data_IF_240108799712
#
_entry.id   IF_240108799712
#
_cell.length_a   1.000
_cell.length_b   1.000
_cell.length_c   1.000
_cell.angle_alpha   90.00
_cell.angle_beta   90.00
_cell.angle_gamma   90.00
#
_symmetry.space_group_name_H-M   'P 1'
#
loop_
_entity.id
_entity.type
_entity.pdbx_description
1 polymer ?
#
# COMPACT_ATOMS: atom_id res chain seq x y z
N UNK A 1 -15.49 0.73 10.03
CA UNK A 1 -16.12 -0.48 9.39
C UNK A 1 -15.11 -1.76 8.24
N UNK A 2 -14.70 -2.51 8.83
CA UNK A 2 -14.03 -3.47 8.20
C UNK A 2 -14.48 -3.95 6.87
N UNK A 3 -13.55 -3.33 6.31
CA UNK A 3 -14.07 -3.69 4.62
C UNK A 3 -13.57 -5.70 5.12
N UNK A 4 -14.27 -5.87 4.54
CA UNK A 4 -13.92 -7.57 4.63
C UNK A 4 -13.59 -7.68 2.90
N UNK A 5 -12.40 -6.90 2.11
CA UNK A 5 -12.39 -7.17 1.23
C UNK A 5 -12.14 -8.28 0.94
N UNK A 6 -12.88 -9.47 0.22
CA UNK A 6 -12.08 -10.81 -0.37
C UNK A 6 -11.20 -10.34 -1.04
N UNK A 7 -10.56 -11.36 -0.71
CA UNK A 7 -9.19 -11.25 -1.42
C UNK A 7 -9.10 -11.72 -2.85
N UNK A 8 -9.23 -11.18 -4.07
CA UNK A 8 -9.05 -11.21 -5.45
C UNK A 8 -8.04 -11.96 -5.61
N UNK A 9 -6.82 -12.42 -4.70
CA UNK A 9 -5.91 -13.58 -5.00
C UNK A 9 -5.58 -14.38 -3.80
N UNK A 10 -6.37 -14.97 -3.44
CA UNK A 10 -6.12 -16.18 -1.83
C UNK A 10 -4.62 -16.98 -2.51
N UNK A 11 -4.03 -17.07 -3.39
CA UNK A 11 -3.24 -18.10 -3.38
C UNK A 11 -1.66 -17.58 -3.72
N UNK A 12 -1.84 -16.31 -3.66
CA UNK A 12 -0.74 -15.49 -3.68
C UNK A 12 -0.34 -14.84 -2.04
N UNK A 13 1.39 -14.69 -2.19
CA UNK A 13 1.71 -14.49 -1.02
C UNK A 13 0.82 -13.86 0.16
N UNK A 14 0.99 -14.28 1.65
CA UNK A 14 0.43 -13.57 2.40
C UNK A 14 1.84 -13.57 3.57
N UNK A 15 1.78 -11.68 4.10
CA UNK A 15 2.29 -11.64 4.90
C UNK A 15 2.10 -12.52 6.52
N UNK A 16 2.94 -13.34 7.05
CA UNK A 16 2.61 -13.95 8.42
C UNK A 16 4.11 -13.57 9.51
N UNK A 17 4.46 -12.44 8.86
CA UNK A 17 5.67 -12.12 10.13
C UNK A 17 6.86 -12.69 10.06
N UNK A 18 7.96 -12.40 10.84
CA UNK A 18 9.35 -13.37 10.70
C UNK A 18 8.99 -14.47 11.25
N UNK A 19 8.62 -14.52 11.82
CA UNK A 19 8.04 -16.22 12.97
C UNK A 19 7.27 -17.32 11.82
N UNK A 20 6.64 -16.88 11.09
CA UNK A 20 5.00 -17.25 10.19
C UNK A 20 3.72 -17.74 10.46
N UNK A 21 3.69 -16.90 11.98
CA UNK A 21 2.60 -17.24 12.89
C UNK A 21 1.51 -16.12 12.30
N UNK A 22 2.18 -15.04 12.19
CA UNK A 22 1.10 -14.42 11.57
C UNK A 22 2.12 -13.15 11.82
N UNK A 23 1.36 -11.59 11.53
CA UNK A 23 1.62 -10.52 12.34
C UNK A 23 1.16 -9.95 13.58
N UNK A 24 1.28 -9.15 14.91
CA UNK A 24 0.85 -8.89 15.91
C UNK A 24 -0.21 -7.99 15.52
N UNK A 25 -1.31 -8.13 16.14
CA UNK A 25 -2.31 -7.30 16.06
C UNK A 25 -2.72 -5.45 15.93
N UNK A 26 -1.10 -5.09 16.95
CA UNK A 26 -0.70 -3.39 16.77
C UNK A 26 -1.00 -3.09 14.88
N UNK A 27 -0.51 -4.29 14.06
CA UNK A 27 -0.47 -3.77 12.70
C UNK A 27 -1.89 -3.38 12.01
N UNK A 28 -2.86 -4.31 12.33
CA UNK A 28 -4.17 -3.42 11.92
C UNK A 28 -4.98 -2.77 12.86
N UNK A 29 -4.51 -2.76 14.33
CA UNK A 29 -5.49 -2.07 15.04
C UNK A 29 -4.74 -0.65 15.08
N UNK A 30 -3.57 -0.36 15.13
CA UNK A 30 -2.61 1.00 15.03
C UNK A 30 -2.40 1.38 13.39
N UNK A 31 -1.15 0.50 13.34
CA UNK A 31 -0.32 0.82 12.11
C UNK A 31 -1.39 1.26 10.58
N UNK A 32 -2.39 0.40 10.49
CA UNK A 32 -3.21 0.52 9.58
C UNK A 32 -3.97 1.37 9.62
N UNK A 33 -4.51 1.45 10.94
CA UNK A 33 -5.37 2.25 11.58
C UNK A 33 -4.96 4.03 10.99
N UNK A 34 -4.11 4.22 11.77
CA UNK A 34 -3.05 6.00 11.60
C UNK A 34 -2.94 6.15 10.38
N UNK A 35 -2.36 4.74 9.53
CA UNK A 35 -2.27 5.70 8.02
C UNK A 35 -3.47 6.08 7.48
N UNK A 36 -4.37 4.98 7.66
CA UNK A 36 -5.65 5.35 7.29
C UNK A 36 -6.50 6.58 7.09
N UNK A 37 -6.66 7.04 9.02
CA UNK A 37 -6.94 8.27 9.28
C UNK A 37 -5.82 9.78 8.56
N UNK A 38 -4.75 9.65 8.59
CA UNK A 38 -3.62 10.31 8.24
C UNK A 38 -3.76 10.43 6.87
N UNK A 39 -4.08 9.75 6.46
CA UNK A 39 -4.61 9.92 4.34
C UNK A 39 -6.10 10.62 4.13
N UNK A 40 -6.97 9.51 4.91
CA UNK A 40 -8.01 11.13 5.02
C UNK A 40 -8.11 12.29 5.52
N UNK A 41 -7.37 12.39 6.69
CA UNK A 41 -7.37 13.86 7.43
C UNK A 41 -6.43 14.81 6.75
N UNK A 42 -5.33 14.39 5.58
CA UNK A 42 -4.70 15.39 5.05
C UNK A 42 -5.41 15.23 3.57
N UNK A 43 -6.52 15.30 3.41
CA UNK A 43 -6.77 15.05 1.56
C UNK A 43 -6.84 16.72 1.05
N UNK A 44 -7.27 17.46 2.04
CA UNK A 44 -7.61 18.90 1.33
C UNK A 44 -5.97 19.64 1.27
N UNK A 45 -5.18 19.16 2.06
CA UNK A 45 -3.82 19.65 1.72
C UNK A 45 -3.19 18.68 -0.09
N UNK A 46 -3.93 17.41 0.15
CA UNK A 46 -3.07 16.21 -1.30
C UNK A 46 -3.98 17.20 -2.56
N UNK A 47 -5.24 17.94 -2.13
CA UNK A 47 -6.02 18.46 -3.37
C UNK A 47 -5.03 19.43 -3.78
N UNK A 48 -4.45 20.07 -3.23
CA UNK A 48 -3.58 21.09 -4.02
C UNK A 48 -3.14 20.92 -4.81
N UNK A 49 -2.65 19.83 -5.21
CA UNK A 49 -1.26 19.31 -5.92
C UNK A 49 -2.38 18.66 -6.83
N UNK A 50 -1.93 18.79 -8.01
CA UNK A 50 -2.48 17.97 -9.65
C UNK A 50 -1.87 16.48 -9.77
N UNK A 51 -0.83 16.46 -9.10
CA UNK A 51 -0.28 14.98 -8.81
C UNK A 51 -0.28 14.50 -7.26
N UNK A 52 -0.74 13.63 -7.14
CA UNK A 52 -0.60 12.17 -5.08
C UNK A 52 -0.16 11.26 -5.35
N UNK A 53 0.88 10.92 -5.02
CA UNK A 53 1.44 9.61 -5.13
C UNK A 53 1.93 8.90 -3.86
N UNK A 54 1.57 7.89 -3.75
CA UNK A 54 1.94 6.61 -2.37
C UNK A 54 3.11 5.96 -3.01
N UNK A 55 4.08 6.26 -1.97
CA UNK A 55 5.18 5.11 -2.27
C UNK A 55 5.51 4.42 -0.89
N UNK A 56 5.47 3.20 -1.67
CA UNK A 56 5.75 2.44 0.11
C UNK A 56 7.19 1.15 -0.89
N UNK A 57 7.95 1.62 -0.30
CA UNK A 57 9.57 1.14 -0.31
C UNK A 57 9.70 -0.62 0.69
N UNK A 58 8.76 -0.72 1.26
CA UNK A 58 8.45 -1.97 1.91
C UNK A 58 7.19 -2.51 1.79
N UNK A 59 6.33 -2.62 0.69
CA UNK A 59 5.10 -2.67 0.17
C UNK A 59 4.35 -4.18 0.61
N UNK A 60 5.54 -5.53 1.00
CA UNK A 60 5.39 -6.51 1.26
C UNK A 60 3.93 -6.97 0.28
N UNK A 61 3.44 -8.30 0.33
CA UNK A 61 2.46 -8.95 -0.77
C UNK A 61 1.15 -8.08 -0.32
N UNK A 62 0.93 -6.93 0.05
CA UNK A 62 -0.08 -6.71 0.17
C UNK A 62 -1.71 -6.95 1.04
N UNK A 63 -1.09 -8.28 1.45
CA UNK A 63 -2.23 -8.96 2.44
C UNK A 63 -1.24 -9.65 3.61
N UNK A 64 -2.31 -9.58 4.69
CA UNK A 64 -1.76 -10.53 5.95
C UNK A 64 -2.72 -11.17 6.63
N UNK A 65 -2.17 -11.94 7.40
CA UNK A 65 -2.91 -13.09 8.61
C UNK A 65 -2.33 -12.06 10.08
N UNK A 66 -3.07 -12.02 10.94
CA UNK A 66 -3.29 -11.89 12.13
C UNK A 66 -2.64 -13.03 12.80
N UNK A 67 -1.76 -12.88 13.85
CA UNK A 67 -1.38 -13.98 14.55
C UNK A 67 -2.94 -14.67 15.66
N UNK A 68 -3.08 -16.28 15.19
CA UNK A 68 -3.80 -16.42 15.96
C UNK A 68 -5.11 -16.52 15.34
N UNK A 69 -5.45 -15.97 13.83
CA UNK A 69 -6.47 -15.38 12.97
C UNK A 69 -6.79 -16.37 11.95
N UNK A 70 -8.02 -17.09 11.39
CA UNK A 70 -7.70 -17.72 10.37
C UNK A 70 -8.65 -17.19 8.98
N UNK A 71 -8.44 -16.16 9.04
CA UNK A 71 -8.78 -15.13 7.93
C UNK A 71 -7.86 -13.81 8.21
N UNK A 72 -7.80 -13.71 6.58
CA UNK A 72 -6.15 -12.99 6.20
C UNK A 72 -7.39 -10.76 5.78
N UNK A 73 -6.12 -10.14 5.69
CA UNK A 73 -6.83 -8.66 5.46
C UNK A 73 -5.49 -8.28 4.73
N UNK A 74 -6.38 -7.05 3.88
CA UNK A 74 -5.43 -5.89 3.40
C UNK A 74 -4.13 -5.58 4.01
N UNK A 75 -3.07 -5.45 3.24
CA UNK A 75 -1.51 -4.78 3.62
C UNK A 75 -1.82 -3.41 3.67
N UNK A 76 -0.85 -2.69 4.35
CA UNK A 76 -0.46 -0.83 4.08
C UNK A 76 -0.87 -0.48 3.11
N UNK A 77 -0.16 -0.75 1.99
CA UNK A 77 -0.42 -0.05 0.64
C UNK A 77 -2.01 -0.34 -0.23
N UNK A 78 -2.57 -1.52 0.04
CA UNK A 78 -3.68 -1.45 -0.44
C UNK A 78 -4.67 -0.76 0.32
N UNK A 79 -4.70 -0.27 2.33
CA UNK A 79 -5.04 0.01 3.23
C UNK A 79 -5.43 1.63 2.41
N UNK A 80 -3.78 1.80 2.26
CA UNK A 80 -3.50 3.08 2.34
C UNK A 80 -4.30 3.53 0.68
N UNK A 81 -4.52 2.95 -0.35
CA UNK A 81 -5.27 3.13 -1.20
C UNK A 81 -6.85 3.27 -1.46
N UNK A 82 -7.36 2.32 -0.62
CA UNK A 82 -8.96 1.96 -0.31
C UNK A 82 -9.14 3.61 0.69
N UNK A 83 -8.52 3.81 1.57
CA UNK A 83 -8.46 5.24 2.11
C UNK A 83 -8.69 6.47 1.48
N UNK A 84 -7.66 6.69 0.03
CA UNK A 84 -7.40 7.94 0.00
C UNK A 84 -8.63 7.77 -1.36
N UNK A 85 -8.82 6.23 -1.70
CA UNK A 85 -10.43 6.09 -2.76
C UNK A 85 -11.60 6.39 -2.07
N UNK A 86 -11.80 6.78 -0.82
CA UNK A 86 -13.19 7.28 -0.36
C UNK A 86 -13.38 8.80 -0.36
N UNK A 87 -12.11 9.33 -0.72
CA UNK A 87 -11.57 11.16 -0.98
C UNK A 87 -12.14 11.36 -1.60
N UNK A 88 -12.38 12.53 -1.94
CA UNK A 88 -11.82 13.55 -2.97
C UNK A 88 -10.69 14.15 -3.42
N UNK A 89 -9.90 13.16 -3.17
CA UNK A 89 -8.21 13.50 -3.53
C UNK A 89 -7.15 12.17 -3.67
N UNK A 90 -7.48 11.24 -4.60
CA UNK A 90 -7.38 10.11 -4.62
C UNK A 90 -5.38 10.16 -5.02
N UNK A 91 -4.88 8.83 -4.58
CA UNK A 91 -3.99 8.96 -5.66
C UNK A 91 -3.59 8.85 -6.77
N UNK A 92 -2.88 9.17 -7.48
CA UNK A 92 -2.92 9.54 -8.95
C UNK A 92 -1.93 8.37 -9.52
N UNK A 93 -0.95 7.71 -8.86
CA UNK A 93 0.00 6.88 -8.88
C UNK A 93 0.15 6.22 -7.95
N UNK A 94 0.96 4.91 -7.75
CA UNK A 94 1.62 4.00 -6.44
C UNK A 94 2.51 3.68 -7.28
N UNK A 95 3.50 3.71 -5.89
CA UNK A 95 4.90 3.48 -6.44
C UNK A 95 5.42 2.01 -5.23
N UNK A 96 5.35 0.97 -5.69
CA UNK A 96 5.60 -0.18 -4.54
C UNK A 96 7.03 -0.99 -4.80
N UNK A 97 7.57 -1.29 -3.55
CA UNK A 97 8.77 -2.05 -3.92
C UNK A 97 8.90 -2.74 -2.25
N UNK A 98 9.61 -4.28 -2.42
CA UNK A 98 10.33 -5.22 -1.95
C UNK A 98 11.14 -5.68 -1.93
N UNK A 99 12.01 -6.17 -1.18
CA UNK A 99 13.30 -6.72 -2.09
C UNK A 99 12.90 -8.12 -2.26
N UNK A 100 11.90 -8.82 -1.81
CA UNK A 100 11.23 -9.95 -2.31
C UNK A 100 10.43 -10.03 -3.79
N UNK A 101 11.25 -10.41 -4.85
CA UNK A 101 9.98 -10.02 -6.22
C UNK A 101 8.32 -10.98 -6.08
N UNK A 102 8.09 -12.01 -5.58
CA UNK A 102 7.28 -12.46 -5.55
C UNK A 102 5.98 -11.75 -4.44
N UNK A 103 6.49 -10.89 -3.66
CA UNK A 103 5.81 -10.20 -2.63
C UNK A 103 5.47 -8.76 -3.36
N UNK A 104 6.16 -8.50 -4.23
CA UNK A 104 5.91 -7.06 -5.24
C UNK A 104 4.94 -7.54 -6.21
N UNK A 105 4.77 -8.93 -6.90
CA UNK A 105 4.04 -9.09 -7.66
C UNK A 105 3.01 -9.18 -7.71
N UNK A 106 2.85 -9.91 -5.81
CA UNK A 106 1.04 -10.15 -5.25
C UNK A 106 0.55 -8.92 -5.20
N UNK A 107 1.69 -7.79 -4.10
CA UNK A 107 0.86 -6.93 -4.16
C UNK A 107 0.38 -5.77 -5.08
N UNK A 108 1.32 -5.71 -6.57
CA UNK A 108 0.88 -5.29 -7.74
C UNK A 108 -0.42 -5.56 -8.08
N UNK A 109 -0.25 -7.38 -8.05
CA UNK A 109 -1.87 -7.89 -9.00
C UNK A 109 -2.90 -6.99 -8.05
N UNK A 110 -3.24 -7.44 -6.51
CA UNK A 110 -4.22 -7.10 -5.61
C UNK A 110 -4.58 -5.75 -5.62
N UNK A 111 -3.21 -4.47 -5.84
CA UNK A 111 -3.61 -2.98 -5.70
C UNK A 111 -4.00 -2.97 -7.21
N UNK A 112 -3.72 -3.34 -8.44
CA UNK A 112 -4.35 -3.18 -9.88
C UNK A 112 -5.79 -3.98 -9.47
N UNK A 113 -5.80 -4.94 -9.04
CA UNK A 113 -7.08 -5.48 -9.17
C UNK A 113 -8.70 -3.94 -8.12
N UNK A 114 -7.79 -3.46 -7.35
CA UNK A 114 -8.26 -2.56 -6.65
C UNK A 114 -8.86 -1.01 -7.35
N UNK A 115 -8.19 -1.30 -9.05
CA UNK A 115 -8.05 -0.07 -10.15
C UNK A 115 -6.81 0.71 -9.90
N UNK A 116 -6.14 0.86 -8.60
CA UNK A 116 -5.06 1.26 -8.80
C UNK A 116 -3.95 1.71 -9.66
N UNK A 117 -3.38 2.55 -10.31
CA UNK A 117 -2.52 2.70 -11.38
C UNK A 117 -0.61 2.58 -10.55
N UNK A 118 -0.07 1.40 -10.66
CA UNK A 118 1.23 0.89 -10.14
C UNK A 118 2.60 0.90 -10.56
N UNK A 119 3.08 1.08 -10.06
CA UNK A 119 4.62 0.90 -10.64
C UNK A 119 5.33 0.08 -9.47
N UNK A 120 5.96 -0.34 -10.02
CA UNK A 120 6.53 -2.07 -9.09
C UNK A 120 8.44 -2.01 -8.83
N UNK A 121 9.19 -1.80 -8.09
CA UNK A 121 10.42 -1.56 -7.76
C UNK A 121 10.71 -2.63 -7.24
N UNK A 122 11.64 -3.71 -7.83
CA UNK A 122 12.17 -5.06 -7.19
C UNK A 122 13.18 -4.35 -6.76
N UNK A 123 14.09 -4.78 -5.39
CA UNK A 123 15.41 -4.77 -4.88
C UNK A 123 15.37 -4.09 -3.81
N UNK A 124 16.67 -3.97 -3.00
CA UNK A 124 16.60 -3.11 -1.47
C UNK A 124 16.26 -1.75 -1.87
N UNK A 125 15.43 -1.29 -0.91
CA UNK A 125 14.79 -0.12 -0.82
C UNK A 125 16.28 1.08 -0.48
N UNK A 126 16.90 0.73 -0.39
CA UNK A 126 17.99 1.77 -0.39
C UNK A 126 18.41 2.21 -1.76
N UNK A 127 18.26 1.35 -3.05
CA UNK A 127 18.30 1.58 -4.34
C UNK A 127 17.49 1.51 -5.00
N UNK A 128 16.27 1.03 -4.48
CA UNK A 128 14.98 0.73 -5.59
C UNK A 128 14.55 2.59 -5.30
N UNK A 129 14.54 3.33 -3.92
CA UNK A 129 13.97 4.73 -3.59
C UNK A 129 14.56 6.12 -4.96
N UNK A 130 15.81 5.89 -5.14
CA UNK A 130 16.20 6.63 -6.75
C UNK A 130 15.70 6.13 -7.35
N UNK A 131 15.14 5.19 -7.99
CA UNK A 131 14.22 4.98 -9.13
C UNK A 131 12.69 5.73 -8.86
N UNK A 132 12.04 4.93 -7.78
CA UNK A 132 10.96 5.75 -7.43
C UNK A 132 10.90 7.14 -7.26
N UNK A 133 11.54 7.77 -6.67
CA UNK A 133 11.86 9.48 -7.07
C UNK A 133 11.83 9.99 -8.35
N UNK A 134 12.12 9.23 -9.10
CA UNK A 134 12.93 9.54 -10.41
C UNK A 134 11.24 9.34 -11.13
N UNK A 135 10.32 8.44 -10.73
CA UNK A 135 8.85 8.22 -11.21
C UNK A 135 8.01 8.85 -10.54
N UNK A 136 8.32 9.36 -9.92
CA UNK A 136 7.40 10.72 -9.39
C UNK A 136 6.99 11.97 -10.48
N UNK A 137 5.90 12.23 -10.49
CA UNK A 137 6.05 12.65 -11.87
C UNK A 137 5.36 14.44 -11.31
N UNK A 138 5.83 15.30 -12.56
CA UNK A 138 5.69 16.80 -11.72
C UNK A 138 4.29 17.27 -11.58
N UNK A 139 4.12 18.02 -10.46
CA UNK A 139 2.97 18.58 -9.96
C UNK A 139 2.70 18.07 -8.87
N UNK A 140 3.49 16.64 -8.31
CA UNK A 140 3.17 15.49 -7.20
C UNK A 140 3.93 16.60 -5.79
N UNK A 141 5.02 17.44 -6.03
CA UNK A 141 6.02 17.92 -5.17
C UNK A 141 5.98 19.44 -5.09
N UNK A 142 5.89 20.21 -5.93
CA UNK A 142 5.72 21.71 -6.77
C UNK A 142 4.61 21.99 -7.40
N UNK A 143 3.98 23.20 -7.01
CA UNK A 143 2.83 23.79 -7.88
C UNK A 143 3.58 24.06 -9.54
N UNK A 144 2.35 23.70 -10.77
CA UNK A 144 2.93 24.27 -11.87
C UNK A 144 2.60 25.90 -11.83
#
# INVERSE_FOLDING_TARGET
>A
MQLKLTDPYPELPIEYGPHGRGVGKWVTEQKHKYLADYIIATQMARRKFPQCVLIDPFCGPGRLQVEGEAFTRPGGSVIAYSAASTTKAPFTKILIGDIDQSRVQANHKRLTAAGAKVEAFVGPASETVHFMAKAVPHGALGKV
#
